data_IF_609123704106
#
_entry.id   IF_609123704106
#
_cell.length_a   1.000
_cell.length_b   1.000
_cell.length_c   1.000
_cell.angle_alpha   90.00
_cell.angle_beta   90.00
_cell.angle_gamma   90.00
#
_symmetry.space_group_name_H-M   'P 1'
#
loop_
_entity.id
_entity.type
_entity.pdbx_description
1 polymer ?
#
# COMPACT_ATOMS: atom_id res chain seq x y z
N UNK A 1 1.15 -10.95 75.49
CA UNK A 1 0.80 -12.34 74.93
C UNK A 1 -0.47 -11.89 73.73
N UNK A 2 -0.41 -11.73 72.69
CA UNK A 2 -1.38 -11.22 71.57
C UNK A 2 -2.65 -11.92 71.58
N UNK A 3 -3.81 -11.43 71.20
CA UNK A 3 -4.86 -11.65 70.28
C UNK A 3 -5.67 -12.58 70.90
N UNK A 4 -7.07 -12.69 71.04
CA UNK A 4 -8.18 -12.49 70.35
C UNK A 4 -9.33 -13.99 69.68
N UNK A 5 -9.61 -13.98 70.59
CA UNK A 5 -11.27 -14.98 70.03
C UNK A 5 -11.31 -14.16 68.47
N UNK A 6 -11.48 -15.08 67.53
CA UNK A 6 -12.20 -15.21 65.62
C UNK A 6 -13.49 -15.80 65.85
N UNK A 7 -15.24 -15.10 66.09
CA UNK A 7 -15.50 -15.51 65.78
C UNK A 7 -15.63 -15.72 64.03
N UNK A 8 -15.72 -16.80 63.57
CA UNK A 8 -15.95 -16.84 62.14
C UNK A 8 -17.72 -16.13 61.45
N UNK A 9 -17.18 -15.32 60.99
CA UNK A 9 -18.26 -14.56 60.49
C UNK A 9 -18.55 -15.60 58.91
N UNK A 10 -19.82 -16.47 59.36
CA UNK A 10 -19.98 -16.65 58.08
C UNK A 10 -21.12 -15.65 57.19
N UNK A 11 -20.54 -15.78 56.57
CA UNK A 11 -21.02 -14.85 55.31
C UNK A 11 -22.80 -15.44 54.90
N UNK A 12 -23.49 -14.02 55.19
CA UNK A 12 -25.12 -14.88 54.59
C UNK A 12 -25.00 -15.02 53.14
N UNK A 13 -23.95 -15.01 52.23
CA UNK A 13 -24.30 -15.57 50.92
C UNK A 13 -24.00 -16.76 50.52
N UNK A 14 -23.27 -17.36 51.69
CA UNK A 14 -23.21 -19.04 51.49
C UNK A 14 -24.48 -19.48 51.77
N UNK A 15 -25.32 -19.25 52.88
CA UNK A 15 -26.47 -20.00 53.51
C UNK A 15 -27.59 -19.63 52.51
N UNK A 16 -27.63 -18.46 51.74
CA UNK A 16 -28.16 -18.21 50.46
C UNK A 16 -28.18 -19.56 49.49
N UNK A 17 -26.85 -19.37 49.05
CA UNK A 17 -26.22 -20.49 48.24
C UNK A 17 -27.05 -21.41 48.40
N UNK A 18 -26.88 -22.21 49.40
CA UNK A 18 -27.39 -23.52 49.96
C UNK A 18 -28.69 -23.72 50.31
N UNK A 19 -29.31 -22.65 50.68
CA UNK A 19 -30.59 -22.71 50.81
C UNK A 19 -31.32 -22.69 49.15
N UNK A 20 -30.75 -22.03 48.46
CA UNK A 20 -31.53 -21.96 46.72
C UNK A 20 -30.77 -23.10 46.34
N UNK A 21 -30.15 -23.97 46.13
CA UNK A 21 -30.02 -25.28 46.15
C UNK A 21 -30.64 -26.57 46.46
N UNK A 22 -31.44 -26.63 47.94
CA UNK A 22 -31.83 -27.07 48.71
C UNK A 22 -33.76 -26.84 48.29
N UNK A 23 -33.51 -25.89 47.99
CA UNK A 23 -34.98 -25.69 48.17
C UNK A 23 -35.71 -25.67 46.54
N UNK A 24 -34.74 -25.44 45.41
CA UNK A 24 -35.24 -25.74 43.93
C UNK A 24 -34.19 -27.49 43.15
N UNK A 25 -33.38 -28.25 44.32
CA UNK A 25 -32.93 -29.47 44.25
C UNK A 25 -33.77 -30.71 43.87
N UNK A 26 -35.30 -30.68 43.65
CA UNK A 26 -36.03 -31.10 43.79
C UNK A 26 -37.06 -31.57 42.64
N UNK A 27 -36.45 -30.98 41.74
CA UNK A 27 -37.62 -31.13 40.28
C UNK A 27 -36.62 -31.33 38.98
N UNK A 28 -35.42 -31.79 39.34
CA UNK A 28 -34.83 -32.25 37.99
C UNK A 28 -35.20 -33.62 37.60
N UNK A 29 -36.38 -33.33 37.00
CA UNK A 29 -36.86 -34.84 36.35
C UNK A 29 -35.72 -35.04 35.52
N UNK A 30 -35.40 -36.52 35.49
CA UNK A 30 -34.21 -36.76 34.68
C UNK A 30 -35.23 -37.43 33.43
N UNK A 31 -34.61 -36.55 32.43
CA UNK A 31 -35.47 -36.43 31.06
C UNK A 31 -34.67 -37.78 30.25
N UNK A 32 -35.31 -38.57 30.12
CA UNK A 32 -34.80 -39.74 29.15
C UNK A 32 -34.88 -38.64 27.75
N UNK A 33 -33.75 -38.38 26.96
CA UNK A 33 -33.41 -37.62 26.17
C UNK A 33 -33.10 -38.76 24.95
N UNK A 34 -34.09 -38.85 23.95
CA UNK A 34 -33.87 -39.52 22.68
C UNK A 34 -32.83 -39.32 22.30
N UNK A 35 -31.87 -40.06 21.16
CA UNK A 35 -31.53 -40.33 20.48
C UNK A 35 -30.73 -39.30 19.76
N UNK A 36 -31.75 -38.67 19.08
CA UNK A 36 -32.22 -37.19 18.40
C UNK A 36 -32.27 -36.15 19.55
N UNK A 37 -32.57 -36.22 20.43
CA UNK A 37 -31.91 -34.94 21.30
C UNK A 37 -31.03 -34.92 21.70
N UNK A 38 -29.88 -36.27 22.24
CA UNK A 38 -28.35 -36.13 22.20
C UNK A 38 -27.29 -35.68 21.33
N UNK A 39 -28.03 -36.11 19.70
CA UNK A 39 -27.60 -35.59 18.60
C UNK A 39 -27.10 -34.11 18.66
N UNK A 40 -28.28 -33.49 18.96
CA UNK A 40 -28.44 -31.84 19.10
C UNK A 40 -27.74 -30.84 20.22
N UNK A 41 -27.66 -31.76 21.25
CA UNK A 41 -26.75 -31.47 22.43
C UNK A 41 -25.35 -31.60 22.07
N UNK A 42 -25.09 -32.93 21.40
CA UNK A 42 -23.67 -32.91 20.98
C UNK A 42 -22.73 -32.33 19.88
N UNK A 43 -23.87 -31.73 18.60
CA UNK A 43 -23.80 -30.93 17.68
C UNK A 43 -23.53 -29.26 18.56
N UNK A 44 -24.81 -29.16 19.46
CA UNK A 44 -24.88 -27.99 20.08
C UNK A 44 -23.06 -27.42 20.96
N UNK A 45 -22.79 -28.61 21.61
CA UNK A 45 -21.79 -28.84 22.40
C UNK A 45 -20.69 -28.62 21.69
N UNK A 46 -20.80 -29.37 20.37
CA UNK A 46 -19.32 -28.95 19.13
C UNK A 46 -19.44 -28.03 18.49
N UNK A 47 -20.28 -27.04 18.34
CA UNK A 47 -20.35 -26.02 17.73
C UNK A 47 -20.17 -24.96 19.00
N UNK A 48 -20.24 -24.79 20.11
CA UNK A 48 -19.63 -24.45 20.82
C UNK A 48 -18.17 -24.69 21.31
N UNK A 49 -17.95 -25.65 21.20
CA UNK A 49 -16.41 -26.01 21.04
C UNK A 49 -15.20 -25.61 20.09
N UNK A 50 -15.90 -25.39 19.13
CA UNK A 50 -15.35 -24.71 17.80
C UNK A 50 -15.63 -23.15 17.71
N UNK A 51 -16.63 -22.62 18.15
CA UNK A 51 -16.56 -21.49 18.08
C UNK A 51 -15.64 -20.83 19.38
N UNK A 52 -15.47 -21.78 20.68
CA UNK A 52 -14.56 -20.81 20.82
C UNK A 52 -12.98 -21.00 20.99
N UNK A 53 -12.47 -21.77 19.61
CA UNK A 53 -11.24 -22.43 19.34
C UNK A 53 -10.96 -21.56 18.18
N UNK A 54 -12.35 -20.72 17.71
CA UNK A 54 -12.11 -19.97 16.57
C UNK A 54 -12.06 -18.12 17.07
N UNK A 55 -12.28 -18.06 18.56
CA UNK A 55 -11.71 -16.41 19.61
C UNK A 55 -10.91 -16.44 19.85
N UNK A 56 -9.19 -17.41 19.45
CA UNK A 56 -8.29 -17.09 19.81
C UNK A 56 -8.50 -15.76 18.98
N UNK A 57 -7.82 -14.45 19.81
CA UNK A 57 -7.60 -13.27 18.52
C UNK A 57 -5.87 -13.44 18.41
N UNK A 58 -6.26 -13.81 17.07
CA UNK A 58 -5.45 -13.86 15.97
C UNK A 58 -4.78 -12.14 16.53
N UNK A 59 -3.27 -12.01 17.37
CA UNK A 59 -2.94 -10.98 17.56
C UNK A 59 -2.37 -10.67 16.19
N UNK A 60 -2.67 -10.06 15.26
CA UNK A 60 -2.14 -9.53 13.87
C UNK A 60 -1.57 -8.30 14.72
N UNK A 61 -0.04 -8.64 14.93
CA UNK A 61 0.72 -8.00 15.04
C UNK A 61 0.41 -6.79 14.13
N UNK A 62 0.56 -5.42 14.23
CA UNK A 62 0.11 -4.37 13.34
C UNK A 62 1.09 -4.18 12.19
N UNK A 63 2.14 -5.15 12.25
CA UNK A 63 3.66 -5.43 11.17
C UNK A 63 2.99 -6.38 10.14
N UNK A 64 1.59 -7.00 10.40
CA UNK A 64 0.57 -7.59 8.76
C UNK A 64 0.25 -6.34 8.02
N UNK A 65 -0.05 -5.03 8.24
CA UNK A 65 -1.31 -4.20 7.87
C UNK A 65 -0.17 -3.66 6.88
N UNK A 66 -0.10 -3.28 5.63
CA UNK A 66 0.82 -2.18 4.99
C UNK A 66 0.20 -1.49 3.58
N UNK A 67 0.64 -0.67 2.91
CA UNK A 67 0.73 -0.25 1.53
C UNK A 67 1.31 -0.37 1.11
N UNK A 68 1.73 -0.76 -0.05
CA UNK A 68 2.72 -0.78 -1.05
C UNK A 68 2.63 0.66 -2.22
N UNK A 69 3.83 1.16 -3.02
CA UNK A 69 3.93 2.58 -4.04
C UNK A 69 5.23 2.46 -4.48
N UNK A 70 4.74 2.88 -5.76
CA UNK A 70 5.91 2.81 -6.28
C UNK A 70 6.66 4.54 -6.54
N UNK A 71 8.04 4.13 -5.76
CA UNK A 71 9.15 5.22 -5.78
C UNK A 71 9.86 5.53 -7.46
N UNK A 72 9.49 6.49 -8.30
CA UNK A 72 9.94 6.37 -9.30
C UNK A 72 10.94 7.26 -9.47
N UNK A 73 11.99 6.46 -10.39
CA UNK A 73 13.31 7.79 -10.30
C UNK A 73 14.72 7.36 -9.36
N UNK A 74 14.28 6.09 -8.04
CA UNK A 74 15.37 6.01 -7.32
C UNK A 74 15.30 4.60 -7.10
N UNK A 75 16.55 3.82 -7.31
CA UNK A 75 16.58 2.49 -7.10
C UNK A 75 16.06 1.90 -4.99
N UNK A 76 16.33 2.72 -4.49
CA UNK A 76 15.82 2.58 -3.26
C UNK A 76 14.46 2.98 -2.47
N UNK A 77 14.35 2.63 -1.42
CA UNK A 77 12.65 2.96 -0.55
C UNK A 77 13.40 4.09 0.31
N UNK A 78 12.78 5.06 1.08
CA UNK A 78 12.75 5.80 1.87
C UNK A 78 12.72 5.30 3.12
N UNK A 79 14.15 6.10 4.02
CA UNK A 79 14.18 5.35 5.81
C UNK A 79 12.73 4.87 6.49
N UNK A 80 13.42 3.66 6.65
CA UNK A 80 12.12 2.97 7.64
C UNK A 80 10.91 2.80 6.65
N UNK A 81 10.98 2.03 5.08
CA UNK A 81 10.04 1.90 4.47
C UNK A 81 10.48 0.24 3.85
N UNK A 82 10.20 -0.69 3.85
CA UNK A 82 11.11 -1.89 3.31
C UNK A 82 10.53 -2.02 1.42
N UNK A 83 11.91 -2.29 1.42
CA UNK A 83 11.51 -2.60 -0.28
C UNK A 83 11.10 -3.94 -0.41
N UNK A 84 10.42 -3.86 -1.18
CA UNK A 84 9.46 -5.50 -1.97
C UNK A 84 11.13 -5.58 -3.21
N UNK A 85 10.93 -4.82 -4.25
CA UNK A 85 11.81 -5.14 -5.62
C UNK A 85 12.42 -3.53 -5.56
N UNK A 86 13.16 -3.63 -6.16
CA UNK A 86 13.62 -2.44 -7.23
C UNK A 86 13.96 -3.13 -8.84
N UNK A 87 14.03 -2.10 -9.60
CA UNK A 87 13.97 -2.30 -11.09
C UNK A 87 14.19 -1.39 -11.89
N UNK A 88 13.76 -1.31 -13.25
CA UNK A 88 13.38 0.00 -13.95
C UNK A 88 12.06 0.28 -14.23
N UNK A 89 11.68 1.35 -14.43
CA UNK A 89 10.76 1.69 -15.19
C UNK A 89 10.57 1.65 -16.48
N UNK A 90 9.52 0.88 -16.95
CA UNK A 90 8.71 0.72 -18.25
C UNK A 90 7.75 1.24 -18.61
N UNK A 91 7.12 0.77 -20.30
CA UNK A 91 5.67 0.87 -20.57
C UNK A 91 5.86 0.42 -21.95
N UNK A 92 4.45 1.50 -22.67
CA UNK A 92 4.44 1.48 -23.99
C UNK A 92 5.45 2.06 -24.62
N UNK A 93 5.82 1.92 -26.08
CA UNK A 93 6.61 2.59 -26.98
C UNK A 93 5.89 4.29 -27.00
N UNK A 94 6.65 4.96 -26.55
CA UNK A 94 5.90 6.06 -27.30
C UNK A 94 4.73 7.13 -28.76
N UNK A 95 5.66 6.06 -29.59
CA UNK A 95 4.35 6.44 -30.49
C UNK A 95 3.31 5.23 -30.86
N UNK A 96 3.29 4.38 -29.86
CA UNK A 96 1.84 3.49 -30.40
C UNK A 96 1.05 3.86 -29.68
N UNK A 97 -0.57 3.95 -30.65
CA UNK A 97 -2.08 4.28 -30.20
C UNK A 97 -2.47 3.15 -29.70
N UNK A 98 -2.15 1.90 -29.15
CA UNK A 98 -2.68 1.13 -28.45
C UNK A 98 -1.89 0.18 -27.75
N UNK A 99 -1.99 -0.52 -26.93
CA UNK A 99 -1.25 -1.35 -25.67
C UNK A 99 -1.49 -0.82 -24.63
N UNK A 100 -0.54 -0.94 -23.60
CA UNK A 100 -0.59 -0.48 -21.86
C UNK A 100 -0.61 0.80 -22.13
N UNK A 101 -1.32 1.50 -21.28
CA UNK A 101 -1.36 2.93 -21.15
C UNK A 101 -0.87 3.31 -19.59
N UNK A 102 0.23 2.65 -18.81
CA UNK A 102 0.29 2.85 -17.38
C UNK A 102 1.62 3.00 -17.43
N UNK A 103 2.75 3.16 -16.44
CA UNK A 103 3.88 2.75 -16.24
C UNK A 103 4.29 1.69 -15.56
N UNK A 104 5.40 0.78 -15.58
CA UNK A 104 5.58 -0.47 -15.08
C UNK A 104 6.98 0.01 -14.18
N UNK A 105 6.82 -0.62 -13.04
CA UNK A 105 8.27 -0.89 -12.60
C UNK A 105 8.31 -2.05 -12.75
N UNK A 106 9.65 -2.91 -13.42
CA UNK A 106 9.81 -3.78 -14.00
C UNK A 106 11.06 -4.40 -13.63
N UNK A 107 10.95 -5.58 -12.62
CA UNK A 107 12.12 -5.89 -11.43
C UNK A 107 13.37 -6.58 -12.79
N UNK A 108 14.25 -5.97 -11.59
CA UNK A 108 15.79 -6.43 -12.22
C UNK A 108 15.92 -7.84 -12.60
N UNK A 109 15.38 -9.02 -11.91
CA UNK A 109 15.25 -10.05 -12.27
C UNK A 109 13.69 -10.77 -13.00
N UNK A 110 13.44 -10.94 -14.24
CA UNK A 110 12.19 -11.20 -14.52
C UNK A 110 12.23 -12.85 -14.82
N UNK A 111 11.32 -13.26 -14.82
CA UNK A 111 11.11 -14.70 -15.15
C UNK A 111 10.42 -14.73 -16.38
N UNK A 112 10.70 -15.11 -17.83
CA UNK A 112 10.38 -15.00 -19.27
C UNK A 112 9.59 -16.19 -19.58
N UNK A 113 9.02 -15.45 -20.62
CA UNK A 113 7.83 -16.40 -21.21
C UNK A 113 8.39 -17.11 -22.49
N UNK A 114 7.86 -17.88 -22.81
CA UNK A 114 8.21 -18.26 -24.30
C UNK A 114 8.16 -17.43 -25.83
N UNK A 115 9.14 -17.28 -26.37
CA UNK A 115 9.63 -16.97 -27.68
C UNK A 115 8.08 -17.41 -28.55
N UNK A 116 7.50 -16.37 -29.37
CA UNK A 116 6.73 -16.86 -30.03
C UNK A 116 6.64 -15.87 -31.17
N UNK A 117 6.18 -15.94 -32.78
CA UNK A 117 6.69 -15.49 -33.88
C UNK A 117 5.59 -14.37 -34.37
N UNK A 118 4.37 -14.29 -33.66
CA UNK A 118 3.49 -13.57 -33.67
C UNK A 118 4.03 -12.27 -33.05
N UNK A 119 3.38 -10.86 -34.05
CA UNK A 119 3.96 -9.33 -33.20
C UNK A 119 2.80 -8.99 -32.17
N UNK A 120 2.79 -9.28 -31.04
CA UNK A 120 2.13 -8.54 -30.36
C UNK A 120 2.35 -6.86 -29.69
N UNK A 121 1.85 -6.72 -28.62
CA UNK A 121 2.03 -5.64 -28.10
C UNK A 121 3.68 -5.67 -27.44
N UNK A 122 4.50 -4.41 -27.05
CA UNK A 122 6.15 -4.92 -26.57
C UNK A 122 6.08 -4.07 -25.32
N UNK A 123 6.92 -4.31 -24.86
CA UNK A 123 6.90 -4.41 -23.23
C UNK A 123 8.56 -2.86 -23.68
N UNK A 124 8.53 -2.07 -23.20
CA UNK A 124 9.80 -1.34 -23.42
C UNK A 124 10.21 -0.21 -22.04
N UNK A 125 11.69 -0.22 -22.30
CA UNK A 125 12.25 0.45 -21.00
C UNK A 125 11.72 1.75 -20.93
N UNK A 126 11.71 2.97 -20.13
CA UNK A 126 11.82 4.00 -20.15
C UNK A 126 12.82 5.38 -19.82
N UNK A 127 12.83 6.45 -20.52
CA UNK A 127 13.77 7.27 -20.05
C UNK A 127 13.51 8.47 -19.19
N UNK A 128 14.56 8.97 -18.98
CA UNK A 128 14.20 10.41 -18.85
C UNK A 128 14.43 11.38 -20.10
N UNK A 129 13.46 12.25 -20.60
CA UNK A 129 13.01 12.98 -21.19
C UNK A 129 13.16 14.83 -20.79
N UNK A 130 14.29 14.82 -20.26
CA UNK A 130 14.55 15.81 -19.51
C UNK A 130 15.77 16.82 -20.23
N UNK A 131 15.69 17.50 -20.81
CA UNK A 131 16.70 18.33 -21.68
C UNK A 131 17.26 19.98 -21.06
N UNK A 132 18.04 20.30 -20.91
CA UNK A 132 18.06 21.75 -20.24
C UNK A 132 16.95 23.09 -20.80
N UNK A 133 15.81 22.84 -21.72
CA UNK A 133 15.06 23.50 -22.03
C UNK A 133 13.64 23.72 -21.09
N UNK A 134 13.76 22.37 -20.72
CA UNK A 134 12.38 21.73 -20.26
C UNK A 134 12.84 20.88 -18.82
N UNK A 135 14.13 21.32 -18.36
CA UNK A 135 14.39 20.56 -16.97
C UNK A 135 13.25 21.56 -15.83
N UNK A 136 12.88 21.23 -14.58
CA UNK A 136 12.98 21.56 -13.31
C UNK A 136 13.78 22.44 -12.48
N UNK A 137 13.47 23.71 -12.36
CA UNK A 137 14.36 23.72 -11.02
C UNK A 137 14.40 23.33 -10.15
N UNK A 138 15.70 22.89 -9.48
CA UNK A 138 16.04 21.55 -8.49
C UNK A 138 16.31 20.32 -8.88
N UNK A 139 16.11 19.84 -10.31
CA UNK A 139 16.17 18.87 -10.56
C UNK A 139 17.26 18.17 -11.06
N UNK A 140 18.03 17.04 -11.21
CA UNK A 140 19.22 16.83 -11.57
C UNK A 140 19.61 17.05 -13.06
N UNK A 141 20.46 17.55 -13.15
CA UNK A 141 21.02 17.48 -14.78
C UNK A 141 21.52 16.61 -15.43
N UNK A 142 21.47 16.90 -16.67
CA UNK A 142 22.12 15.66 -17.51
C UNK A 142 21.55 14.21 -17.58
N UNK A 143 19.83 14.38 -17.26
CA UNK A 143 19.24 13.08 -17.20
C UNK A 143 18.94 12.75 -18.70
N UNK A 144 18.44 13.47 -19.53
CA UNK A 144 18.15 13.31 -20.97
C UNK A 144 19.26 11.69 -21.89
N UNK A 145 18.40 10.95 -22.19
CA UNK A 145 18.21 9.96 -22.87
C UNK A 145 19.29 9.02 -21.84
N UNK A 146 18.32 8.77 -20.14
CA UNK A 146 18.99 7.74 -19.47
C UNK A 146 18.09 6.89 -19.14
N UNK A 147 17.79 5.65 -18.59
CA UNK A 147 16.98 5.36 -18.05
C UNK A 147 16.50 5.47 -16.73
N UNK A 148 15.24 5.19 -16.43
CA UNK A 148 14.65 5.78 -14.98
C UNK A 148 14.15 4.68 -14.41
N UNK A 149 15.12 4.50 -12.84
CA UNK A 149 14.96 3.19 -11.81
C UNK A 149 13.63 3.53 -11.67
N UNK A 150 13.40 2.77 -10.59
CA UNK A 150 12.44 2.76 -9.68
C UNK A 150 12.27 1.53 -8.90
N UNK A 151 11.64 1.55 -7.07
CA UNK A 151 11.82 0.89 -6.46
C UNK A 151 9.90 0.67 -6.09
N UNK A 152 9.59 -0.22 -5.77
CA UNK A 152 8.34 -0.46 -4.98
C UNK A 152 8.87 -0.65 -3.44
N UNK A 153 7.91 0.16 -2.50
CA UNK A 153 8.30 -0.29 -1.12
C UNK A 153 6.78 -0.24 -1.13
N UNK A 154 7.52 -1.13 0.37
CA UNK A 154 5.96 -1.39 1.83
C UNK A 154 6.54 -0.66 2.87
N UNK A 155 5.32 -0.14 2.61
CA UNK A 155 4.75 1.16 4.07
C UNK A 155 3.95 0.21 5.24
N UNK A 156 4.75 -0.36 6.29
CA UNK A 156 4.11 -1.01 7.36
C UNK A 156 3.41 -0.01 8.32
N UNK A 157 2.54 -0.83 9.19
CA UNK A 157 1.30 -0.08 9.75
C UNK A 157 0.30 1.67 8.92
N UNK A 158 0.14 0.81 7.83
CA UNK A 158 0.02 2.32 6.63
C UNK A 158 -1.12 1.39 5.64
N UNK A 159 -2.33 1.53 5.73
CA UNK A 159 -3.56 1.30 4.71
C UNK A 159 -3.87 1.81 3.96
N UNK A 160 -3.30 3.18 3.37
CA UNK A 160 -3.64 3.70 2.05
C UNK A 160 -2.42 4.87 1.62
N UNK A 161 -2.84 5.14 0.54
CA UNK A 161 -1.62 5.43 -0.23
C UNK A 161 -2.21 6.60 -0.80
N UNK A 162 -1.70 7.71 -1.71
CA UNK A 162 -1.99 8.71 -2.50
C UNK A 162 -1.35 9.85 -3.01
N UNK A 163 -1.11 9.84 -4.10
CA UNK A 163 -0.25 10.78 -5.12
C UNK A 163 -1.12 12.14 -5.54
N UNK A 164 -0.17 13.33 -4.47
CA UNK A 164 -1.04 14.78 -4.49
C UNK A 164 -0.39 15.18 -5.54
N UNK A 165 -0.86 16.01 -6.60
CA UNK A 165 -0.27 16.64 -7.48
C UNK A 165 -0.67 17.92 -7.15
N UNK A 166 0.39 18.55 -7.85
CA UNK A 166 0.49 20.27 -7.13
C UNK A 166 1.03 21.15 -5.96
N UNK A 167 1.40 19.36 -5.08
CA UNK A 167 1.87 19.89 -3.51
C UNK A 167 3.23 19.22 -3.62
N UNK A 168 4.57 19.51 -2.56
CA UNK A 168 5.23 19.20 -2.16
C UNK A 168 5.38 18.71 -0.91
N UNK A 169 4.33 18.81 -0.06
CA UNK A 169 3.75 18.55 1.26
C UNK A 169 2.47 17.77 1.40
N UNK A 170 2.19 16.46 1.69
CA UNK A 170 0.94 16.06 2.43
C UNK A 170 0.15 16.96 3.29
N UNK A 171 -0.92 16.54 3.08
CA UNK A 171 -2.32 17.12 4.25
C UNK A 171 -2.09 16.78 5.68
N UNK A 172 -2.73 17.14 6.61
CA UNK A 172 -2.74 16.75 8.08
C UNK A 172 -2.86 15.84 8.51
N UNK A 173 -2.24 14.88 8.84
CA UNK A 173 -2.59 13.44 9.34
C UNK A 173 -2.41 12.06 8.12
N UNK A 174 -1.67 12.95 7.00
CA UNK A 174 -0.74 11.91 6.06
C UNK A 174 0.71 12.45 6.22
N UNK A 175 1.67 11.14 6.08
CA UNK A 175 2.79 11.05 6.06
C UNK A 175 3.45 11.00 4.87
N UNK A 176 4.12 11.76 4.70
CA UNK A 176 5.25 11.85 3.82
C UNK A 176 5.85 10.36 3.23
N UNK A 177 5.73 10.05 2.13
CA UNK A 177 6.55 9.46 1.71
C UNK A 177 8.09 9.60 0.92
N UNK A 178 7.31 10.59 -0.22
CA UNK A 178 8.56 11.22 -0.71
C UNK A 178 7.91 12.23 -1.80
N UNK A 179 8.57 13.19 -2.44
CA UNK A 179 8.22 14.50 -2.97
C UNK A 179 9.10 14.42 -4.51
N UNK A 180 8.18 15.50 -5.40
CA UNK A 180 9.56 15.57 -6.19
C UNK A 180 8.26 16.74 -7.38
N UNK A 181 8.06 16.43 -8.65
CA UNK A 181 7.95 16.55 -10.05
C UNK A 181 7.14 15.63 -10.83
N UNK A 182 5.92 15.88 -10.72
CA UNK A 182 4.83 15.47 -11.76
C UNK A 182 5.50 15.31 -13.59
N UNK A 183 5.43 14.10 -13.87
CA UNK A 183 5.79 13.45 -15.18
C UNK A 183 4.98 12.77 -15.33
N UNK A 184 4.77 12.88 -17.23
CA UNK A 184 4.29 12.05 -18.10
C UNK A 184 4.65 12.01 -19.48
N UNK A 185 4.35 11.67 -20.10
CA UNK A 185 4.58 11.47 -22.11
C UNK A 185 4.34 13.02 -22.39
N UNK A 186 5.00 13.00 -23.49
CA UNK A 186 5.11 14.43 -24.23
C UNK A 186 3.78 14.67 -24.79
N UNK A 187 3.07 15.70 -24.69
CA UNK A 187 1.98 16.02 -25.43
C UNK A 187 1.36 15.80 -26.49
N UNK A 188 2.59 15.06 -27.69
CA UNK A 188 2.33 15.17 -28.90
C UNK A 188 2.35 13.60 -29.21
N UNK A 189 2.42 12.86 -28.07
CA UNK A 189 2.72 11.17 -27.89
C UNK A 189 1.61 10.39 -27.70
N UNK A 190 1.32 9.13 -27.31
CA UNK A 190 0.02 8.63 -26.92
C UNK A 190 0.00 8.68 -25.26
N UNK A 191 -0.82 8.84 -24.52
CA UNK A 191 -1.80 9.07 -23.38
C UNK A 191 -1.04 8.13 -22.37
N UNK A 192 0.38 8.02 -21.46
CA UNK A 192 0.21 7.58 -20.09
C UNK A 192 -0.36 8.13 -19.41
N UNK A 193 -0.52 7.75 -18.21
CA UNK A 193 -0.54 7.91 -16.54
C UNK A 193 0.09 8.84 -16.04
N UNK A 194 -0.11 10.03 -15.27
CA UNK A 194 0.25 11.02 -14.39
C UNK A 194 1.23 10.25 -13.64
N UNK A 195 2.97 10.42 -13.11
CA UNK A 195 3.48 9.52 -12.20
C UNK A 195 4.71 10.86 -11.30
N UNK A 196 4.98 10.80 -10.01
CA UNK A 196 5.64 11.38 -9.38
C UNK A 196 6.65 11.14 -9.44
N UNK A 197 7.28 11.25 -10.09
CA UNK A 197 9.03 11.50 -10.13
C UNK A 197 9.43 11.95 -8.96
N UNK A 198 10.73 11.36 -8.07
CA UNK A 198 11.51 11.98 -6.86
C UNK A 198 12.22 13.05 -7.33
N UNK A 199 12.51 13.88 -6.17
CA UNK A 199 13.21 15.19 -6.65
C UNK A 199 14.54 15.40 -6.54
N UNK A 200 15.00 14.30 -6.35
CA UNK A 200 16.53 13.52 -6.30
C UNK A 200 16.32 12.10 -7.36
N UNK A 201 15.73 12.48 -8.28
CA UNK A 201 16.04 11.28 -9.12
C UNK A 201 17.24 11.15 -9.97
N UNK A 202 17.95 9.79 -10.05
CA UNK A 202 19.01 9.37 -10.28
C UNK A 202 18.35 8.44 -11.68
N UNK A 203 19.55 8.36 -12.63
CA UNK A 203 19.43 7.34 -13.55
C UNK A 203 19.16 5.67 -13.06
N UNK A 204 19.44 4.88 -13.96
CA UNK A 204 19.62 3.72 -13.69
C UNK A 204 21.20 3.19 -13.56
N UNK A 205 21.71 3.41 -14.68
CA UNK A 205 23.20 3.69 -14.45
C UNK A 205 23.63 5.18 -15.05
N UNK A 206 25.05 4.72 -15.52
CA UNK A 206 25.56 6.27 -16.33
C UNK A 206 25.74 6.21 -17.86
N UNK A 207 24.81 5.17 -18.34
CA UNK A 207 24.73 5.02 -19.95
C UNK A 207 23.61 6.02 -20.66
N UNK A 208 23.44 6.20 -21.57
CA UNK A 208 22.35 6.61 -21.80
C UNK A 208 22.48 6.63 -24.34
N UNK A 209 21.41 6.56 -24.45
CA UNK A 209 20.56 6.01 -25.54
C UNK A 209 19.36 6.42 -25.79
N UNK A 210 19.24 6.60 -27.18
CA UNK A 210 17.94 7.22 -28.03
C UNK A 210 16.67 6.13 -28.17
N UNK A 211 16.27 5.24 -27.61
CA UNK A 211 15.96 3.78 -27.67
C UNK A 211 14.27 4.14 -27.86
N UNK A 212 13.66 5.64 -27.48
CA UNK A 212 12.17 5.81 -27.27
C UNK A 212 11.60 4.91 -26.81
N UNK A 213 11.52 4.43 -25.80
CA UNK A 213 10.31 3.54 -25.14
C UNK A 213 9.73 4.36 -24.36
N UNK A 214 9.02 4.00 -22.97
CA UNK A 214 8.31 4.45 -22.42
C UNK A 214 9.26 6.24 -21.96
N UNK A 215 8.62 7.52 -22.35
CA UNK A 215 9.27 8.73 -21.73
C UNK A 215 8.81 9.41 -20.93
N UNK A 216 9.54 10.01 -19.79
CA UNK A 216 9.15 10.86 -18.62
C UNK A 216 9.55 12.29 -18.77
N UNK A 217 8.48 13.22 -19.60
CA UNK A 217 8.82 14.59 -19.69
C UNK A 217 8.18 15.73 -18.39
N UNK A 218 8.60 16.23 -17.93
CA UNK A 218 8.11 17.41 -17.14
C UNK A 218 6.92 17.96 -17.08
N UNK A 219 5.75 18.12 -16.47
CA UNK A 219 4.59 18.56 -16.88
C UNK A 219 4.19 19.69 -15.95
N UNK A 220 4.25 20.45 -16.90
CA UNK A 220 3.45 22.27 -16.59
C UNK A 220 2.17 22.45 -16.42
N UNK A 221 1.93 23.48 -15.46
CA UNK A 221 0.45 23.92 -15.38
C UNK A 221 0.12 24.90 -16.50
N UNK A 222 -1.31 24.42 -17.06
CA UNK A 222 -1.62 25.53 -18.53
C UNK A 222 -2.92 26.14 -18.08
N UNK A 223 -2.74 27.60 -17.65
CA UNK A 223 -3.97 28.13 -17.26
C UNK A 223 -5.32 28.15 -17.97
N UNK A 224 -6.40 28.12 -17.93
CA UNK A 224 -7.63 28.12 -18.73
C UNK A 224 -8.74 27.56 -18.02
N UNK A 225 -8.84 26.27 -17.71
CA UNK A 225 -9.22 25.31 -16.93
C UNK A 225 -8.87 25.71 -15.74
N UNK A 226 -7.47 25.09 -16.36
CA UNK A 226 -7.07 25.36 -14.75
C UNK A 226 -7.39 26.33 -14.12
N UNK A 227 -7.53 26.92 -12.81
CA UNK A 227 -7.70 28.20 -12.22
C UNK A 227 -6.14 28.70 -11.73
N UNK A 228 -5.94 29.86 -12.44
CA UNK A 228 -5.11 30.79 -12.05
C UNK A 228 -4.98 31.89 -11.60
N UNK A 229 -4.76 32.69 -10.16
CA UNK A 229 -4.36 31.40 -8.87
C UNK A 229 -5.51 30.16 -8.52
N UNK A 230 -4.72 29.46 -7.91
CA UNK A 230 -3.66 29.66 -6.69
C UNK A 230 -2.07 28.89 -8.05
N UNK A 231 -2.75 27.87 -8.99
CA UNK A 231 -1.13 27.57 -9.96
C UNK A 231 -1.07 28.67 -10.97
N UNK A 232 0.31 28.87 -11.35
CA UNK A 232 0.82 29.26 -12.44
C UNK A 232 1.05 29.00 -13.40
N UNK A 233 0.43 30.07 -14.62
CA UNK A 233 0.89 29.57 -16.30
C UNK A 233 2.14 28.90 -16.08
N UNK A 234 2.79 27.59 -17.27
CA UNK A 234 3.71 27.39 -17.41
C UNK A 234 4.90 26.98 -16.78
N UNK A 235 4.68 26.57 -15.56
CA UNK A 235 5.32 26.33 -14.31
C UNK A 235 5.24 24.89 -13.87
N UNK A 236 6.09 24.15 -13.64
CA UNK A 236 6.82 22.53 -12.95
C UNK A 236 5.47 22.36 -12.51
N UNK A 237 4.95 21.30 -12.25
CA UNK A 237 3.71 21.22 -11.45
C UNK A 237 4.42 19.79 -10.51
N UNK A 238 4.84 19.77 -9.11
CA UNK A 238 5.40 18.96 -7.82
C UNK A 238 4.23 18.16 -7.69
N UNK A 239 4.97 16.79 -6.66
CA UNK A 239 4.16 16.44 -6.57
C UNK A 239 4.33 15.88 -5.47
N UNK A 240 3.82 15.05 -4.21
CA UNK A 240 4.05 14.09 -2.95
C UNK A 240 3.35 12.89 -3.14
N UNK A 241 3.67 11.95 -2.66
CA UNK A 241 2.98 10.55 -2.26
C UNK A 241 3.27 10.09 -1.31
N UNK A 242 1.92 10.18 -0.09
CA UNK A 242 1.55 10.14 1.16
C UNK A 242 0.64 8.60 1.48
N UNK A 243 0.96 8.08 2.64
CA UNK A 243 0.71 7.91 3.82
C UNK A 243 -0.19 7.68 4.45
N UNK A 244 -0.97 6.80 4.93
CA UNK A 244 -2.17 7.07 6.18
C UNK A 244 -2.18 5.56 7.17
#
# INVERSE_FOLDING_TARGET
MKLMTSMLTFSFATAIVAFVVSVFGNDCKEYSLTPSDQSLIDMMKHYLHTSRKADTPVAHSQQDIGVTYVRWGKKVCPEGVDIVYAGQAGGNFYANKGGGSNYLCLPSDPENGRVTSNDNDGLYGAEYDVVSSNTPAGFRSNMYQKEVPCAVCRRTGKFSVLMIPGRKTCYKGWKSEYNGFLMSQHKNYNQIDFACMDGDAEPLDNQSANNNGALFYPVRAKCGSLRCPPYKDKTEVHCTVCSK
#
